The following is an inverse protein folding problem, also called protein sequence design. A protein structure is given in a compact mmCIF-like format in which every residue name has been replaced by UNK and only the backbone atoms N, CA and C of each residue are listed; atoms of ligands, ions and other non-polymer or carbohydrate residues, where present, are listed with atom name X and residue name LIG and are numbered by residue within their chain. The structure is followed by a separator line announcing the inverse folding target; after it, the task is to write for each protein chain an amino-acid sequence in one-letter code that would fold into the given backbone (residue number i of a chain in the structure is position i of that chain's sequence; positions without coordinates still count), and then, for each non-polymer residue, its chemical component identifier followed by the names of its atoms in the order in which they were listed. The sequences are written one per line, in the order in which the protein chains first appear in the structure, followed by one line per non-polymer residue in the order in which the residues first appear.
data_IF_363768072235
#
_entry.id   IF_363768072235
#
_cell.length_a   1.000
_cell.length_b   1.000
_cell.length_c   1.000
_cell.angle_alpha   90.00
_cell.angle_beta   90.00
_cell.angle_gamma   90.00
#
_symmetry.space_group_name_H-M   'P 1'
#
loop_
_entity.id
_entity.type
_entity.pdbx_description
1 polymer ?
#
# COMPACT_ATOMS: atom_id res chain seq x y z
N UNK A 1 13.53 3.46 -5.61
CA UNK A 1 12.26 3.36 -6.16
C UNK A 1 12.23 1.49 -5.75
N UNK A 2 13.06 0.98 -5.40
CA UNK A 2 13.06 -0.85 -4.62
C UNK A 2 12.27 -0.63 -3.61
N UNK A 3 12.66 0.49 -2.79
CA UNK A 3 12.26 0.12 -1.22
C UNK A 3 10.75 0.97 -1.39
N UNK A 4 10.27 2.23 -2.01
CA UNK A 4 8.97 1.91 -2.38
C UNK A 4 7.99 0.78 -2.69
N UNK A 5 8.79 0.14 -3.75
CA UNK A 5 7.90 -1.07 -4.23
C UNK A 5 7.57 -1.92 -3.42
N UNK A 6 8.86 -2.44 -2.74
CA UNK A 6 8.55 -3.45 -1.53
C UNK A 6 7.78 -3.15 -0.45
N UNK A 7 7.84 -2.03 -0.07
CA UNK A 7 7.20 -1.47 0.90
C UNK A 7 5.58 -1.35 0.69
N UNK A 8 5.16 -0.93 -0.99
CA UNK A 8 4.09 -0.92 -1.62
C UNK A 8 3.62 -2.24 -1.33
N UNK A 9 3.91 -3.02 -1.80
CA UNK A 9 4.01 -4.86 -1.84
C UNK A 9 3.75 -5.45 -0.70
N UNK A 10 3.97 -5.25 0.49
CA UNK A 10 3.97 -5.69 2.00
C UNK A 10 2.89 -5.28 2.21
N UNK A 11 2.26 -3.59 2.08
CA UNK A 11 1.06 -3.19 2.30
C UNK A 11 -0.05 -3.51 1.61
N UNK A 12 -0.08 -4.21 0.08
CA UNK A 12 -0.83 -4.69 -0.35
C UNK A 12 -1.29 -6.22 0.16
N UNK A 13 0.08 -6.67 0.50
CA UNK A 13 -0.29 -8.70 0.96
C UNK A 13 -1.19 -8.05 2.12
N UNK A 14 -0.89 -7.22 3.07
CA UNK A 14 -1.36 -6.89 4.21
C UNK A 14 -2.78 -6.66 4.18
N UNK A 15 -3.28 -5.80 3.52
CA UNK A 15 -4.49 -5.45 2.88
C UNK A 15 -5.44 -7.07 2.82
N UNK A 16 -4.69 -7.45 1.54
CA UNK A 16 -5.96 -8.66 1.42
C UNK A 16 -5.99 -9.50 2.53
N UNK A 17 -4.73 -9.77 3.40
CA UNK A 17 -4.72 -11.18 4.23
C UNK A 17 -5.98 -10.46 5.23
N UNK A 18 -6.31 -9.01 5.51
CA UNK A 18 -7.64 -8.56 6.66
C UNK A 18 -8.94 -8.99 5.66
N UNK A 19 -8.68 -9.37 4.38
CA UNK A 19 -10.03 -9.33 3.33
C UNK A 19 -10.51 -11.26 3.15
N UNK A 20 -9.44 -11.62 4.13
CA UNK A 20 -9.58 -13.31 4.12
C UNK A 20 -9.30 -13.98 5.08
N UNK A 21 -9.11 -13.35 6.48
CA UNK A 21 -8.78 -14.30 7.65
C UNK A 21 -10.03 -14.91 7.91
N UNK A 22 -10.39 -16.33 8.80
CA UNK A 22 -11.48 -16.64 9.09
C UNK A 22 -11.55 -16.38 10.41
N UNK A 23 -12.77 -15.84 10.81
CA UNK A 23 -13.14 -15.09 11.78
C UNK A 23 -13.08 -16.52 13.21
N UNK A 24 -13.17 -17.61 12.65
CA UNK A 24 -13.38 -18.88 13.95
C UNK A 24 -11.99 -19.75 13.79
N UNK A 25 -11.29 -19.15 13.47
CA UNK A 25 -9.59 -19.68 13.74
C UNK A 25 -9.20 -19.35 15.03
N UNK A 26 -8.19 -20.19 15.75
CA UNK A 26 -7.56 -19.99 16.68
C UNK A 26 -6.87 -18.96 17.03
N UNK A 27 -5.92 -18.47 15.25
CA UNK A 27 -5.25 -17.32 15.40
C UNK A 27 -5.61 -15.72 15.32
N UNK A 28 -7.26 -15.65 14.24
CA UNK A 28 -7.78 -14.66 13.98
C UNK A 28 -7.24 -13.51 14.73
N UNK A 29 -7.44 -13.44 15.62
CA UNK A 29 -6.82 -12.11 16.37
C UNK A 29 -5.53 -11.77 16.47
N UNK A 30 -4.31 -12.86 16.21
CA UNK A 30 -2.89 -12.80 15.97
C UNK A 30 -2.88 -12.29 14.38
N UNK A 31 -3.51 -12.85 13.52
CA UNK A 31 -3.09 -12.62 12.47
C UNK A 31 -3.72 -10.86 11.56
N UNK A 32 -5.38 -10.59 12.55
CA UNK A 32 -5.53 -9.49 12.45
C UNK A 32 -4.89 -8.70 12.82
N UNK A 33 -4.07 -8.47 13.91
CA UNK A 33 -3.33 -7.47 14.56
C UNK A 33 -2.02 -7.28 13.95
N UNK A 34 -1.47 -8.50 13.37
CA UNK A 34 -0.04 -8.22 12.58
C UNK A 34 -0.29 -7.83 11.32
N UNK A 35 -0.94 -7.87 10.43
CA UNK A 35 -2.00 -7.40 9.25
C UNK A 35 -1.96 -5.72 9.23
N UNK A 36 -2.61 -5.92 10.60
CA UNK A 36 -3.09 -4.39 10.92
C UNK A 36 -2.30 -3.54 11.59
N UNK A 37 -0.94 -3.82 11.86
CA UNK A 37 0.40 -3.78 12.13
C UNK A 37 1.13 -3.33 10.76
N UNK A 38 1.69 -3.90 10.19
CA UNK A 38 2.10 -4.14 8.68
C UNK A 38 1.79 -3.01 7.64
N UNK A 39 0.16 -3.05 8.16
CA UNK A 39 -0.34 -1.58 6.91
C UNK A 39 -0.12 -0.50 7.79
N UNK A 40 0.15 0.02 9.43
CA UNK A 40 0.26 0.93 9.72
C UNK A 40 1.79 1.11 9.33
N UNK A 41 2.65 0.47 9.42
CA UNK A 41 4.26 0.63 9.51
C UNK A 41 4.74 0.41 8.40
N UNK A 42 4.15 0.24 7.19
CA UNK A 42 4.38 0.29 5.77
C UNK A 42 3.64 1.71 5.32
N UNK A 43 2.90 2.16 5.58
CA UNK A 43 2.57 3.34 5.64
C UNK A 43 3.42 4.65 6.12
N UNK A 44 3.83 4.75 7.37
CA UNK A 44 4.32 5.56 7.96
C UNK A 44 5.94 5.45 7.32
N UNK A 45 6.63 4.32 7.17
CA UNK A 45 8.08 4.20 6.93
C UNK A 45 7.25 4.47 4.84
N UNK A 46 6.26 4.37 3.99
CA UNK A 46 6.23 4.62 2.67
C UNK A 46 6.17 5.93 2.77
N UNK A 47 5.38 6.70 3.67
CA UNK A 47 5.53 8.28 3.52
C UNK A 47 6.68 8.99 3.94
N UNK A 48 6.93 8.53 5.35
CA UNK A 48 8.59 8.81 5.53
C UNK A 48 9.67 8.90 4.51
N UNK A 49 9.82 7.78 3.71
CA UNK A 49 10.65 7.43 2.38
C UNK A 49 10.26 8.40 1.38
N UNK A 50 9.01 8.86 1.41
CA UNK A 50 8.75 9.78 0.19
C UNK A 50 9.18 11.40 0.74
N UNK A 51 8.97 11.49 1.60
CA UNK A 51 9.35 13.19 2.18
C UNK A 51 10.84 13.25 2.24
N UNK A 52 11.70 12.09 2.83
CA UNK A 52 13.30 12.11 2.92
C UNK A 52 13.98 12.15 1.02
N UNK A 53 13.06 11.53 -0.27
CA UNK A 53 13.78 11.28 -0.98
C UNK A 53 14.07 12.54 -1.46
N UNK A 54 15.86 12.21 -1.39
CA UNK A 54 16.48 12.96 -2.25
C UNK A 54 16.43 12.86 -3.83
N UNK A 55 16.30 13.64 -4.57
CA UNK A 55 16.14 13.38 -5.98
C UNK A 55 17.55 12.84 -6.73
N UNK A 56 17.11 11.81 -7.05
CA UNK A 56 18.60 11.35 -7.67
C UNK A 56 19.39 11.77 -8.50
N UNK A 57 20.51 11.76 -8.60
CA UNK A 57 21.50 13.07 -9.56
C UNK A 57 21.21 12.44 -10.99
N UNK A 58 20.57 12.70 -11.88
CA UNK A 58 21.20 12.40 -13.57
C UNK A 58 20.93 10.95 -13.85
N UNK A 59 20.00 10.10 -14.01
CA UNK A 59 20.46 8.60 -14.47
C UNK A 59 19.55 8.47 -15.14
N UNK A 60 18.42 8.85 -15.78
CA UNK A 60 17.35 9.07 -16.30
C UNK A 60 16.30 10.13 -16.69
N UNK A 61 16.43 11.13 -17.41
CA UNK A 61 15.53 12.03 -18.00
C UNK A 61 14.38 11.70 -18.12
N UNK A 62 13.82 10.72 -18.73
CA UNK A 62 12.20 9.93 -18.27
C UNK A 62 11.77 10.22 -16.88
N UNK A 63 12.69 9.07 -15.84
CA UNK A 63 12.23 9.22 -14.78
C UNK A 63 12.30 10.28 -14.26
N UNK A 64 12.95 11.08 -14.08
CA UNK A 64 13.31 12.26 -13.15
C UNK A 64 11.93 13.38 -13.63
N UNK A 65 11.28 13.27 -14.76
CA UNK A 65 10.09 13.59 -15.35
C UNK A 65 8.82 12.78 -14.84
N UNK A 66 9.11 11.58 -14.49
CA UNK A 66 8.14 11.02 -14.32
C UNK A 66 7.36 10.53 -12.66
N UNK A 67 9.13 10.68 -11.88
CA UNK A 67 9.18 10.33 -10.90
C UNK A 67 8.15 11.37 -9.62
N UNK A 68 7.57 12.59 -9.45
CA UNK A 68 7.08 13.05 -9.02
C UNK A 68 5.40 12.60 -9.12
N UNK A 69 5.18 11.91 -10.15
CA UNK A 69 3.79 11.58 -10.02
C UNK A 69 3.40 10.30 -9.47
N UNK A 70 4.78 9.38 -10.00
CA UNK A 70 4.81 8.18 -9.03
C UNK A 70 4.55 8.60 -7.61
N UNK A 71 5.51 9.43 -6.70
CA UNK A 71 5.05 9.70 -5.24
C UNK A 71 4.22 10.29 -4.77
N UNK A 72 3.44 10.71 -5.65
CA UNK A 72 2.41 11.40 -5.58
C UNK A 72 1.11 10.22 -5.45
N UNK A 73 1.09 9.43 -6.31
CA UNK A 73 0.41 8.28 -6.62
C UNK A 73 0.70 7.59 -5.16
N UNK A 74 1.97 6.97 -5.27
CA UNK A 74 1.78 6.51 -3.81
C UNK A 74 1.30 7.00 -2.56
N UNK A 75 1.46 8.13 -2.62
CA UNK A 75 1.31 9.12 -0.95
C UNK A 75 -0.32 9.00 -1.04
N UNK A 76 -1.19 8.88 -2.21
CA UNK A 76 -2.52 8.99 -2.49
C UNK A 76 -2.76 7.72 -2.07
N UNK A 77 -2.20 6.67 -2.50
CA UNK A 77 -2.48 4.96 -2.36
C UNK A 77 -2.55 5.00 -0.45
N UNK A 78 -1.89 5.65 0.71
CA UNK A 78 -1.67 5.05 1.61
C UNK A 78 -2.71 6.13 1.98
N UNK A 79 -3.18 7.53 1.83
CA UNK A 79 -3.99 8.39 2.24
C UNK A 79 -5.31 7.28 1.91
N UNK A 80 -5.80 7.28 0.40
CA UNK A 80 -6.81 6.57 0.55
C UNK A 80 -7.28 5.23 1.06
N UNK A 81 -6.44 4.69 1.48
CA UNK A 81 -6.27 3.17 2.19
C UNK A 81 -6.70 3.72 3.75
N UNK A 82 -5.94 4.86 4.38
CA UNK A 82 -6.35 5.20 5.82
C UNK A 82 -7.54 5.40 5.59
N UNK A 83 -8.21 6.53 4.84
CA UNK A 83 -9.32 6.51 4.81
C UNK A 83 -10.64 5.07 4.76
N UNK A 84 -9.86 4.29 4.35
CA UNK A 84 -10.88 2.80 4.25
C UNK A 84 -10.56 1.96 5.92
N UNK A 85 -9.46 2.14 5.97
CA UNK A 85 -9.21 1.46 7.70
C UNK A 85 -9.82 2.46 8.38
N UNK A 86 -9.91 3.92 8.49
CA UNK A 86 -10.63 4.29 9.62
C UNK A 86 -12.14 3.76 9.76
N UNK A 87 -12.89 3.77 8.15
CA UNK A 87 -13.83 3.51 8.72
C UNK A 87 -14.31 2.14 8.87
N UNK A 88 -13.30 1.25 8.63
CA UNK A 88 -13.45 -0.88 9.30
C UNK A 88 -13.15 -0.37 10.76
N UNK A 89 -12.37 0.55 11.22
CA UNK A 89 -11.91 0.46 12.69
C UNK A 89 -12.97 1.11 13.20
N UNK A 90 -14.58 2.14 12.92
CA UNK A 90 -15.43 2.26 12.97
C UNK A 90 -16.70 1.44 13.62
N UNK A 91 -15.94 0.30 12.61
CA UNK A 91 -17.68 -1.00 12.54
C UNK A 91 -17.49 -1.79 14.17
N UNK A 92 -18.48 -2.35 14.25
CA UNK A 92 -19.01 -3.36 15.43
C UNK A 92 -18.27 -4.33 15.63
N UNK A 93 -18.42 -4.92 13.85
CA UNK A 93 -17.96 -6.67 13.33
C UNK A 93 -17.02 -6.91 12.71
N UNK A 94 -16.45 -7.79 12.78
CA UNK A 94 -15.44 -8.22 11.60
C UNK A 94 -16.16 -7.99 10.06
N UNK A 95 -17.58 -8.79 10.07
CA UNK A 95 -18.02 -8.94 9.27
C UNK A 95 -18.75 -7.43 8.77
N UNK A 96 -18.82 -6.57 9.41
CA UNK A 96 -18.87 -5.12 9.01
C UNK A 96 -17.82 -4.27 8.22
N UNK A 97 -16.41 -4.66 8.76
CA UNK A 97 -15.43 -4.29 8.55
C UNK A 97 -15.15 -5.16 7.03
N UNK A 98 -15.30 -6.08 7.13
CA UNK A 98 -14.98 -6.78 6.01
C UNK A 98 -15.78 -6.39 4.23
N UNK A 99 -16.98 -6.22 4.88
CA UNK A 99 -17.50 -5.37 4.09
C UNK A 99 -17.34 -4.37 3.22
N UNK A 100 -17.00 -3.44 4.45
CA UNK A 100 -15.53 -2.07 4.01
C UNK A 100 -14.39 -2.71 2.90
N UNK A 101 -13.98 -3.78 3.48
CA UNK A 101 -12.62 -3.61 3.35
C UNK A 101 -12.72 -4.47 1.36
N UNK A 102 -14.30 -5.19 1.14
CA UNK A 102 -14.45 -5.78 0.08
C UNK A 102 -15.26 -4.18 -0.65
N UNK A 103 -15.53 -3.67 -0.52
CA UNK A 103 -16.48 -2.16 -0.81
C UNK A 103 -15.65 -2.02 -2.38
N UNK A 104 -16.03 -1.63 -3.35
CA UNK A 104 -15.65 -1.06 -4.73
C UNK A 104 -14.43 -0.08 -4.76
N UNK A 105 -14.88 0.57 -3.80
CA UNK A 105 -13.32 1.53 -3.28
C UNK A 105 -11.91 0.89 -3.19
N UNK A 106 -12.21 -0.29 -2.00
CA UNK A 106 -11.33 -0.77 -1.71
C UNK A 106 -10.15 -1.79 -2.85
N UNK A 107 -11.32 -2.20 -3.83
CA UNK A 107 -10.54 -2.57 -4.96
C UNK A 107 -10.48 -1.80 -6.13
N UNK A 108 -10.64 -0.57 -5.84
CA UNK A 108 -9.79 0.60 -6.82
C UNK A 108 -8.85 1.18 -6.02
N UNK A 109 -8.78 0.87 -4.26
CA UNK A 109 -7.16 1.05 -4.26
C UNK A 109 -6.67 -0.46 -4.47
N UNK A 110 -7.06 -1.49 -4.38
CA UNK A 110 -6.39 -2.27 -4.84
C UNK A 110 -5.26 -2.46 -6.38
N UNK A 111 -6.41 -2.20 -7.07
CA UNK A 111 -6.05 -1.91 -8.43
C UNK A 111 -4.33 -0.38 -8.55
N UNK A 112 -5.14 0.34 -7.89
CA UNK A 112 -4.17 1.40 -8.13
C UNK A 112 -2.59 1.26 -7.22
N UNK A 113 -2.81 0.60 -6.55
CA UNK A 113 -1.59 0.13 -5.95
C UNK A 113 -1.08 -1.20 -6.50
N UNK A 114 -1.37 -2.03 -7.49
CA UNK A 114 -0.92 -3.27 -8.36
C UNK A 114 -0.51 -2.62 -9.31
N UNK A 115 -1.03 -1.35 -10.25
CA UNK A 115 -0.14 -0.74 -11.11
C UNK A 115 0.61 0.15 -10.84
N UNK A 116 0.73 0.44 -9.51
CA UNK A 116 1.84 1.42 -9.46
C UNK A 116 2.97 0.11 -8.93
N UNK A 117 3.32 -0.93 -8.35
CA UNK A 117 3.99 -1.50 -8.06
C UNK A 117 4.54 -2.36 -9.87
N UNK A 118 3.77 -2.65 -10.65
CA UNK A 118 4.04 -2.60 -12.12
C UNK A 118 4.71 -0.95 -12.74
N UNK A 119 4.76 -0.47 -12.07
CA UNK A 119 5.29 1.27 -13.00
C UNK A 119 6.36 1.34 -12.28
N UNK A 120 6.33 0.79 -10.89
CA UNK A 120 7.90 0.50 -10.09
C UNK A 120 8.84 -0.38 -10.68
N UNK A 121 8.31 -1.29 -10.95
CA UNK A 121 9.44 -2.40 -11.98
C UNK A 121 9.48 -2.32 -12.53
N UNK A 122 8.48 -1.28 -13.86
CA UNK A 122 9.05 -0.87 -15.21
C UNK A 122 10.57 0.21 -15.09
N UNK A 123 10.31 1.28 -14.11
CA UNK A 123 11.46 2.01 -14.13
C UNK A 123 12.87 1.43 -12.90
N UNK A 124 12.68 0.60 -12.28
CA UNK A 124 13.85 -0.45 -11.80
C UNK A 124 14.42 -1.20 -12.76
N UNK A 125 13.89 -2.04 -13.45
CA UNK A 125 14.28 -2.83 -14.96
C UNK A 125 15.20 -2.06 -15.86
N UNK A 126 14.19 -0.65 -15.72
CA UNK A 126 15.06 0.82 -16.62
C UNK A 126 16.52 1.31 -16.45
N UNK A 127 16.62 0.83 -15.16
CA UNK A 127 17.61 1.66 -14.82
C UNK A 127 19.22 0.70 -14.23
N UNK A 128 18.66 -0.91 -14.75
CA UNK A 128 19.72 -2.15 -14.66
C UNK A 128 19.94 -2.36 -15.66
N UNK A 129 19.10 -1.95 -16.67
CA UNK A 129 19.86 -1.31 -18.42
C UNK A 129 20.74 -0.18 -18.99
#
# INVERSE_FOLDING_TARGET
LSLHKDTLIQNRIAYITLTQLDPDSANFNAEKVSAVNTLKTTREKGLSDIENYKVIPNVNKELYNRLPYLLSDLKRVYEEQNEILDKVYTTKSYDEGLTILKSEKAVKLLTMQTNLILEYEYWIEKLEL
#
